data_IF_207569261517
#
_entry.id   IF_207569261517
#
_cell.length_a   1.000
_cell.length_b   1.000
_cell.length_c   1.000
_cell.angle_alpha   90.00
_cell.angle_beta   90.00
_cell.angle_gamma   90.00
#
_symmetry.space_group_name_H-M   'P 1'
#
loop_
_entity.id
_entity.type
_entity.pdbx_description
1 polymer ?
#
# COMPACT_ATOMS: atom_id res chain seq x y z
N UNK A 1 22.90 21.87 -24.97
CA UNK A 1 22.37 20.44 -24.57
C UNK A 1 21.28 20.15 -23.84
N UNK A 2 20.28 19.78 -24.23
CA UNK A 2 19.01 19.68 -23.21
C UNK A 2 19.64 18.28 -22.45
N UNK A 3 19.06 18.19 -21.42
CA UNK A 3 18.86 16.87 -20.42
C UNK A 3 18.34 16.03 -20.95
N UNK A 4 18.49 14.88 -22.09
CA UNK A 4 17.52 13.77 -21.75
C UNK A 4 16.19 13.18 -21.04
N UNK A 5 15.22 14.01 -20.76
CA UNK A 5 14.46 13.42 -19.94
C UNK A 5 13.60 12.34 -20.08
N UNK A 6 13.71 11.92 -21.26
CA UNK A 6 12.97 10.71 -21.99
C UNK A 6 13.29 9.48 -21.73
N UNK A 7 14.00 9.07 -20.54
CA UNK A 7 14.64 7.84 -20.72
C UNK A 7 14.54 7.32 -19.22
N UNK A 8 14.00 8.16 -18.74
CA UNK A 8 14.00 7.76 -16.86
C UNK A 8 12.57 7.38 -16.69
N UNK A 9 11.56 7.40 -16.92
CA UNK A 9 10.06 7.00 -17.45
C UNK A 9 9.72 5.80 -17.84
N UNK A 10 10.78 5.47 -18.43
CA UNK A 10 10.24 3.73 -19.17
C UNK A 10 11.10 2.65 -18.18
N UNK A 11 11.55 3.49 -16.77
CA UNK A 11 11.99 2.26 -15.65
C UNK A 11 11.04 2.21 -14.70
N UNK A 12 9.92 3.28 -14.11
CA UNK A 12 9.49 3.25 -13.43
C UNK A 12 8.11 2.60 -12.87
N UNK A 13 8.34 1.76 -12.17
CA UNK A 13 6.97 0.84 -11.99
C UNK A 13 5.95 1.51 -11.06
N UNK A 14 6.23 2.24 -10.50
CA UNK A 14 5.50 3.13 -8.80
C UNK A 14 4.18 4.14 -9.87
N UNK A 15 4.47 4.28 -10.69
CA UNK A 15 4.08 5.72 -11.52
C UNK A 15 2.70 5.26 -12.51
N UNK A 16 1.94 5.27 -11.84
CA UNK A 16 0.11 4.69 -12.23
C UNK A 16 -0.68 4.67 -11.61
N UNK A 17 -1.91 3.92 -12.07
CA UNK A 17 -2.96 3.24 -11.39
C UNK A 17 -3.68 4.70 -10.78
N UNK A 18 -5.45 4.24 -9.91
CA UNK A 18 -6.54 5.04 -10.18
C UNK A 18 -5.68 6.33 -9.17
N UNK A 19 -5.28 5.68 -8.03
CA UNK A 19 -4.79 6.42 -6.80
C UNK A 19 -3.45 7.14 -7.04
N UNK A 20 -3.01 7.37 -8.39
CA UNK A 20 -2.24 8.30 -8.97
C UNK A 20 -2.66 9.14 -9.56
N UNK A 21 -4.21 8.86 -10.81
CA UNK A 21 -5.04 9.82 -11.19
C UNK A 21 -5.56 10.43 -10.26
N UNK A 22 -5.84 10.15 -8.67
CA UNK A 22 -6.88 10.62 -7.54
C UNK A 22 -6.01 12.01 -7.80
N UNK A 23 -4.84 11.32 -7.19
CA UNK A 23 -3.07 12.53 -6.67
C UNK A 23 -3.75 13.33 -7.69
N UNK A 24 -3.15 13.14 -8.81
CA UNK A 24 -2.94 14.52 -9.98
C UNK A 24 -4.48 15.30 -9.91
N UNK A 25 -5.45 15.24 -9.81
CA UNK A 25 -6.81 15.50 -9.37
C UNK A 25 -6.87 16.47 -9.13
N UNK A 26 -6.02 16.20 -7.10
CA UNK A 26 -6.39 17.00 -6.55
C UNK A 26 -4.93 17.73 -6.07
N UNK A 27 -4.39 17.61 -7.23
CA UNK A 27 -3.00 18.56 -7.28
C UNK A 27 -1.76 18.62 -6.35
N UNK A 28 -2.00 17.16 -5.88
CA UNK A 28 -0.82 17.02 -4.38
C UNK A 28 0.22 15.94 -4.90
N UNK A 29 0.43 15.66 -6.12
CA UNK A 29 1.17 14.71 -6.67
C UNK A 29 2.37 14.65 -5.86
N UNK A 30 3.14 16.14 -5.86
CA UNK A 30 4.48 16.26 -5.15
C UNK A 30 4.25 16.63 -3.93
N UNK A 31 3.39 16.18 -3.63
CA UNK A 31 3.31 16.61 -1.76
C UNK A 31 3.04 15.26 -1.11
N UNK A 32 3.82 14.31 -0.85
CA UNK A 32 3.73 13.15 -0.51
C UNK A 32 3.25 13.19 1.56
N UNK A 33 4.03 14.02 2.04
CA UNK A 33 3.60 14.63 3.40
C UNK A 33 2.07 14.81 3.55
N UNK A 34 1.32 16.15 2.79
CA UNK A 34 0.14 16.43 2.59
C UNK A 34 -0.44 15.36 2.24
N UNK A 35 -0.41 14.56 1.45
CA UNK A 35 -1.24 13.11 0.82
C UNK A 35 -0.68 11.87 2.26
N UNK A 36 -0.04 11.72 3.41
CA UNK A 36 0.11 11.24 4.32
C UNK A 36 -0.49 11.49 5.68
N UNK A 37 -0.82 13.04 5.55
CA UNK A 37 -1.36 13.97 7.05
C UNK A 37 -2.69 13.83 6.71
N UNK A 38 -2.92 13.96 5.35
CA UNK A 38 -4.51 13.84 5.08
C UNK A 38 -4.75 12.81 4.65
N UNK A 39 -4.49 11.22 4.59
CA UNK A 39 -4.68 9.99 4.97
C UNK A 39 -4.83 9.61 6.49
N UNK A 40 -4.33 10.12 7.34
CA UNK A 40 -4.42 10.11 9.01
C UNK A 40 -5.59 11.01 9.55
N UNK A 41 -5.38 12.19 8.90
CA UNK A 41 -6.71 12.76 9.02
C UNK A 41 -8.34 12.56 9.34
N UNK A 42 -8.24 11.73 7.53
CA UNK A 42 -9.18 11.22 7.35
C UNK A 42 -9.55 9.48 7.96
N UNK A 43 -8.88 9.00 8.28
CA UNK A 43 -8.71 7.80 8.85
C UNK A 43 -9.06 7.42 10.63
N UNK A 44 -8.28 8.63 11.05
CA UNK A 44 -8.19 8.78 12.65
C UNK A 44 -9.02 9.68 12.92
N UNK A 45 -9.05 11.05 12.84
CA UNK A 45 -9.62 12.26 13.17
C UNK A 45 -11.30 11.94 13.35
N UNK A 46 -11.94 11.36 12.29
CA UNK A 46 -13.36 10.81 13.32
C UNK A 46 -13.70 10.03 14.21
N UNK A 47 -12.60 9.04 14.13
CA UNK A 47 -12.38 7.77 15.70
C UNK A 47 -12.13 8.67 16.93
N UNK A 48 -11.81 9.81 16.85
CA UNK A 48 -11.44 10.51 18.37
C UNK A 48 -12.48 11.26 18.28
N UNK A 49 -13.35 11.84 17.28
CA UNK A 49 -14.89 12.79 17.72
C UNK A 49 -15.74 11.21 17.86
N UNK A 50 -15.78 10.37 17.47
CA UNK A 50 -16.94 9.41 17.87
C UNK A 50 -17.00 8.58 19.20
N UNK A 51 -15.28 8.47 19.31
CA UNK A 51 -14.82 7.85 20.87
C UNK A 51 -15.24 9.11 21.49
N UNK A 52 -14.62 10.40 21.84
CA UNK A 52 -15.50 11.76 21.83
C UNK A 52 -16.52 11.79 22.57
N UNK A 53 -17.45 11.46 21.51
CA UNK A 53 -19.04 11.46 21.79
C UNK A 53 -19.64 10.70 23.02
N UNK A 54 -19.36 9.43 22.74
CA UNK A 54 -19.94 7.87 23.35
C UNK A 54 -18.80 7.85 24.48
N UNK A 55 -17.82 8.63 25.20
CA UNK A 55 -16.95 8.56 26.42
C UNK A 55 -16.04 7.68 26.46
N UNK A 56 -15.73 6.85 25.52
CA UNK A 56 -14.83 5.79 24.85
C UNK A 56 -13.70 6.15 24.62
N UNK A 57 -12.90 7.57 24.92
CA UNK A 57 -11.96 8.20 24.38
C UNK A 57 -10.94 7.55 24.84
N UNK A 58 -11.24 8.08 26.50
CA UNK A 58 -10.04 7.70 28.25
C UNK A 58 -10.68 6.73 28.72
N UNK A 59 -11.80 6.36 29.07
CA UNK A 59 -12.57 5.41 29.70
C UNK A 59 -13.99 4.67 29.63
N UNK A 60 -14.78 4.43 30.17
CA UNK A 60 -16.23 4.04 29.66
C UNK A 60 -16.38 2.56 28.66
N UNK A 61 -14.73 2.07 28.72
CA UNK A 61 -14.95 0.55 27.76
C UNK A 61 -13.58 -0.22 28.66
N UNK A 62 -13.55 -1.67 28.64
CA UNK A 62 -12.77 -2.57 28.96
C UNK A 62 -11.46 -1.82 28.24
N UNK A 63 -11.43 -2.00 26.90
CA UNK A 63 -10.01 -1.21 26.29
C UNK A 63 -10.71 -0.05 25.98
N UNK A 64 -10.18 1.58 26.51
CA UNK A 64 -10.66 2.47 25.54
C UNK A 64 -10.00 2.87 24.25
N UNK A 65 -10.37 3.31 23.77
CA UNK A 65 -9.74 4.11 22.03
C UNK A 65 -7.99 4.40 22.56
N UNK A 66 -7.61 5.20 23.57
CA UNK A 66 -5.94 5.73 23.30
C UNK A 66 -5.16 4.32 23.77
N UNK A 67 -5.63 3.40 24.73
CA UNK A 67 -5.26 2.15 24.60
C UNK A 67 -5.26 1.26 23.46
N UNK A 68 -5.66 1.36 22.91
CA UNK A 68 -5.55 0.47 21.52
C UNK A 68 -4.40 0.89 20.26
N UNK A 69 -3.06 0.27 20.86
CA UNK A 69 -1.80 0.61 20.72
C UNK A 69 -2.16 0.06 19.02
N UNK A 70 -2.81 -1.06 18.68
CA UNK A 70 -2.81 -2.05 17.26
C UNK A 70 -3.54 -0.58 16.39
N UNK A 71 -4.57 0.06 16.32
CA UNK A 71 -5.23 0.81 15.77
C UNK A 71 -4.31 2.31 15.76
N UNK A 72 -3.41 2.85 16.22
CA UNK A 72 -2.91 3.98 16.46
C UNK A 72 -1.74 3.79 15.92
N UNK A 73 -0.70 2.37 15.72
CA UNK A 73 0.33 1.80 14.91
C UNK A 73 0.04 1.83 13.54
N UNK A 74 -0.81 1.43 13.01
CA UNK A 74 -1.65 0.71 11.92
C UNK A 74 -1.95 2.12 10.93
N UNK A 75 -2.17 3.30 12.23
CA UNK A 75 -2.87 4.53 11.04
C UNK A 75 -2.23 5.55 11.17
N UNK A 76 -1.31 5.87 12.49
CA UNK A 76 -0.25 7.03 12.76
C UNK A 76 1.31 6.84 12.21
N UNK A 77 1.69 5.36 12.48
CA UNK A 77 2.94 4.91 11.62
C UNK A 77 2.50 4.30 10.47
N UNK A 78 2.17 3.13 10.29
CA UNK A 78 1.98 2.55 9.03
C UNK A 78 1.35 2.93 8.08
N UNK A 79 0.24 3.58 7.91
CA UNK A 79 -0.19 4.21 6.91
C UNK A 79 0.53 5.01 6.59
N UNK A 80 1.26 6.39 7.07
CA UNK A 80 1.94 7.13 6.59
C UNK A 80 3.09 6.70 5.84
N UNK A 81 3.61 6.06 6.91
CA UNK A 81 5.02 5.16 6.09
C UNK A 81 4.47 4.37 4.17
N UNK A 82 3.73 3.92 4.63
CA UNK A 82 2.80 3.19 3.12
C UNK A 82 2.79 4.34 2.14
N UNK A 83 2.13 5.37 2.06
CA UNK A 83 2.15 6.48 1.41
C UNK A 83 3.64 7.37 1.28
N UNK A 84 4.45 7.10 2.20
CA UNK A 84 5.95 8.33 2.26
C UNK A 84 7.08 7.21 1.13
N UNK A 85 7.06 5.70 1.74
CA UNK A 85 7.91 5.44 0.89
C UNK A 85 7.64 4.89 -0.24
N UNK A 86 6.80 5.00 -0.65
CA UNK A 86 6.84 5.06 -2.56
C UNK A 86 7.67 5.92 -2.85
N UNK A 87 8.10 7.14 -2.62
CA UNK A 87 9.01 7.93 -3.73
C UNK A 87 10.57 7.34 -3.47
N UNK A 88 10.80 6.99 -2.00
CA UNK A 88 11.96 6.21 -2.26
C UNK A 88 12.44 5.04 -2.85
N UNK A 89 11.25 4.38 -2.79
CA UNK A 89 11.32 2.88 -3.10
C UNK A 89 11.24 2.93 -5.00
N UNK A 90 10.82 4.14 -5.49
CA UNK A 90 10.07 4.13 -6.55
C UNK A 90 11.48 4.70 -7.43
N UNK A 91 12.81 5.35 -6.84
CA UNK A 91 14.08 6.08 -7.35
C UNK A 91 14.50 4.56 -7.18
N UNK A 92 14.93 4.14 -6.03
CA UNK A 92 16.00 2.72 -5.88
C UNK A 92 15.55 1.32 -6.77
N UNK A 93 14.48 1.21 -6.74
CA UNK A 93 13.61 0.18 -7.98
C UNK A 93 14.12 0.82 -9.38
N UNK A 94 13.52 1.70 -9.73
CA UNK A 94 14.17 2.30 -11.01
C UNK A 94 16.08 2.25 -11.70
N UNK A 95 16.45 2.39 -10.27
CA UNK A 95 18.22 2.85 -10.55
C UNK A 95 18.55 1.25 -10.87
N UNK A 96 18.04 0.33 -9.91
CA UNK A 96 18.09 -1.42 -9.75
C UNK A 96 17.92 -1.77 -10.80
N UNK A 97 16.80 -1.10 -11.74
CA UNK A 97 16.42 -2.03 -13.05
C UNK A 97 17.55 -1.56 -14.14
N UNK A 98 17.53 -0.26 -13.89
CA UNK A 98 18.79 0.45 -15.26
C UNK A 98 20.08 -0.37 -14.74
N UNK A 99 20.65 -0.10 -13.38
CA UNK A 99 21.48 -0.98 -13.10
C UNK A 99 21.90 -2.32 -14.29
N UNK A 100 20.65 -3.42 -13.91
CA UNK A 100 21.05 -4.41 -14.53
C UNK A 100 20.74 -4.85 -15.64
N UNK A 101 19.64 -3.89 -16.39
CA UNK A 101 19.79 -4.19 -17.65
C UNK A 101 20.86 -3.67 -18.64
N UNK A 102 21.71 -2.44 -18.20
CA UNK A 102 22.87 -1.41 -18.28
C UNK A 102 24.25 -2.00 -18.64
N UNK A 103 24.39 -2.98 -17.06
CA UNK A 103 25.60 -4.17 -17.05
C UNK A 103 25.35 -5.58 -17.54
N UNK A 104 24.09 -6.36 -17.19
CA UNK A 104 24.26 -7.40 -17.01
C UNK A 104 23.68 -8.18 -17.74
N UNK A 105 23.14 -7.38 -18.66
CA UNK A 105 22.83 -7.54 -20.51
C UNK A 105 23.27 -7.31 -21.96
N UNK A 106 23.34 -8.37 -22.50
CA UNK A 106 23.87 -8.08 -24.22
C UNK A 106 22.83 -6.88 -25.18
N UNK A 107 23.23 -6.61 -25.82
CA UNK A 107 22.64 -5.29 -26.43
C UNK A 107 21.40 -6.13 -26.92
N UNK A 108 21.31 -7.18 -27.19
CA UNK A 108 19.88 -7.91 -27.74
C UNK A 108 18.79 -7.76 -26.67
N UNK A 109 19.35 -8.63 -25.56
CA UNK A 109 18.60 -9.04 -24.09
C UNK A 109 17.83 -7.68 -23.89
N UNK A 110 19.05 -6.46 -23.70
CA UNK A 110 18.64 -5.50 -22.93
C UNK A 110 17.44 -4.64 -23.81
N UNK A 111 17.26 -5.07 -25.36
CA UNK A 111 16.48 -4.30 -26.12
C UNK A 111 15.39 -4.74 -26.05
N UNK A 112 15.17 -6.12 -25.75
CA UNK A 112 14.33 -7.18 -25.71
C UNK A 112 13.58 -6.56 -24.04
N UNK A 113 14.34 -6.58 -23.44
CA UNK A 113 14.05 -6.08 -21.78
C UNK A 113 13.32 -4.83 -21.41
N UNK A 114 13.50 -4.09 -22.22
CA UNK A 114 13.41 -2.33 -22.30
C UNK A 114 12.08 -2.21 -22.85
N UNK A 115 12.20 -2.76 -24.50
CA UNK A 115 11.24 -2.46 -24.83
C UNK A 115 9.99 -3.00 -24.87
N UNK A 116 9.84 -4.43 -24.63
CA UNK A 116 8.77 -5.66 -24.32
C UNK A 116 8.70 -5.96 -22.88
N UNK A 117 9.72 -5.86 -22.17
CA UNK A 117 8.78 -6.76 -20.59
C UNK A 117 8.79 -5.83 -19.51
N UNK A 118 9.72 -4.67 -19.73
CA UNK A 118 9.48 -3.65 -18.49
C UNK A 118 8.19 -3.26 -18.89
N UNK A 119 7.53 -2.75 -20.20
CA UNK A 119 6.20 -2.13 -20.58
C UNK A 119 5.03 -3.04 -19.91
N UNK A 120 5.17 -4.14 -20.26
CA UNK A 120 4.37 -5.36 -19.63
C UNK A 120 4.46 -5.47 -18.17
N UNK A 121 5.27 -5.60 -17.18
CA UNK A 121 5.37 -5.21 -15.92
C UNK A 121 5.09 -4.31 -15.57
N UNK A 122 5.47 -2.88 -15.93
CA UNK A 122 4.93 -2.07 -15.42
C UNK A 122 2.93 -1.62 -15.71
N UNK A 123 2.93 -2.12 -16.95
CA UNK A 123 1.02 -1.98 -17.00
C UNK A 123 0.71 -3.51 -15.89
N UNK A 124 0.73 -4.41 -15.62
CA UNK A 124 0.69 -5.30 -14.67
C UNK A 124 0.47 -4.57 -13.08
N UNK A 125 1.96 -3.96 -12.70
CA UNK A 125 2.15 -2.89 -11.54
C UNK A 125 1.14 -2.25 -11.38
N UNK A 126 0.53 -1.50 -12.64
CA UNK A 126 0.16 0.46 -12.62
C UNK A 126 -1.20 -0.13 -13.24
N UNK A 127 -1.63 -1.47 -13.28
CA UNK A 127 -3.43 -1.52 -13.46
C UNK A 127 -3.98 -1.19 -12.81
N UNK A 128 -4.80 -0.43 -13.63
CA UNK A 128 -6.67 0.12 -12.88
C UNK A 128 -7.23 -1.40 -12.74
N UNK A 129 -7.42 -2.24 -13.13
CA UNK A 129 -8.23 -3.34 -13.23
C UNK A 129 -7.65 -4.08 -11.84
N UNK A 130 -6.36 -3.71 -11.70
CA UNK A 130 -5.74 -4.67 -10.39
C UNK A 130 -6.52 -3.91 -9.40
N UNK A 131 -6.37 -2.90 -9.07
CA UNK A 131 -6.34 -1.82 -8.06
C UNK A 131 -7.85 -2.07 -7.64
N UNK A 132 -8.89 -2.45 -9.05
CA UNK A 132 -10.63 -2.56 -8.50
C UNK A 132 -10.66 -4.07 -8.05
N UNK A 133 -9.47 -4.86 -8.67
CA UNK A 133 -10.02 -6.36 -8.14
C UNK A 133 -9.39 -6.25 -6.45
N UNK A 134 -8.39 -5.33 -6.54
CA UNK A 134 -8.05 -5.11 -4.84
C UNK A 134 -8.85 -4.69 -4.03
N UNK A 135 -9.63 -3.72 -4.55
CA UNK A 135 -11.15 -3.04 -3.95
C UNK A 135 -12.01 -3.75 -3.47
N UNK A 136 -12.92 -5.49 -4.63
CA UNK A 136 -13.25 -5.86 -4.51
C UNK A 136 -13.30 -6.78 -3.60
N UNK A 137 -11.97 -7.38 -3.51
CA UNK A 137 -11.07 -8.23 -2.85
C UNK A 137 -11.93 -7.85 -0.83
N UNK A 138 -11.21 -6.87 -1.11
CA UNK A 138 -11.40 -6.04 0.35
C UNK A 138 -13.42 -5.80 0.58
N UNK A 139 -14.34 -5.26 0.14
CA UNK A 139 -15.76 -5.45 -0.26
C UNK A 139 -15.82 -6.86 0.55
N UNK A 140 -15.73 -8.00 -0.46
CA UNK A 140 -16.29 -9.02 -0.49
C UNK A 140 -15.48 -9.22 0.99
N UNK A 141 -14.06 -9.22 1.36
CA UNK A 141 -13.93 -9.41 2.44
C UNK A 141 -14.79 -8.96 3.54
N UNK A 142 -15.10 -7.65 3.69
CA UNK A 142 -16.10 -7.32 4.58
C UNK A 142 -17.03 -7.39 4.86
N UNK A 143 -18.16 -7.87 3.65
CA UNK A 143 -19.46 -8.36 3.47
C UNK A 143 -19.19 -9.69 4.16
N UNK A 144 -17.93 -10.54 3.53
CA UNK A 144 -18.23 -11.77 4.28
C UNK A 144 -18.30 -11.84 6.00
N UNK A 145 -17.46 -11.09 6.45
CA UNK A 145 -17.50 -10.95 8.05
C UNK A 145 -18.53 -10.58 8.57
N UNK A 146 -19.02 -9.28 7.82
CA UNK A 146 -20.78 -8.67 8.26
C UNK A 146 -21.53 -9.86 8.33
N UNK A 147 -21.68 -10.60 7.32
CA UNK A 147 -22.48 -11.97 6.81
C UNK A 147 -22.44 -13.08 8.17
N UNK A 148 -21.30 -12.96 8.50
CA UNK A 148 -20.65 -14.24 9.35
C UNK A 148 -20.85 -14.38 10.64
N UNK A 149 -21.06 -12.70 11.22
CA UNK A 149 -21.30 -12.33 12.65
C UNK A 149 -19.38 -12.21 13.23
N UNK A 150 -18.23 -12.86 12.85
CA UNK A 150 -17.08 -13.10 13.12
C UNK A 150 -16.74 -11.47 13.15
N UNK A 151 -16.75 -10.09 12.95
CA UNK A 151 -15.94 -9.00 13.06
C UNK A 151 -16.24 -8.87 14.63
N UNK A 152 -17.06 -9.14 15.34
CA UNK A 152 -17.35 -9.07 17.05
C UNK A 152 -15.69 -10.03 17.66
N UNK A 153 -15.42 -10.86 17.16
CA UNK A 153 -14.44 -11.76 17.83
C UNK A 153 -13.30 -11.11 17.07
N UNK A 154 -12.90 -10.87 15.59
CA UNK A 154 -11.98 -10.16 15.15
C UNK A 154 -11.28 -8.69 15.95
N UNK A 155 -12.01 -7.54 16.31
CA UNK A 155 -12.28 -6.69 16.32
C UNK A 155 -12.14 -6.43 18.22
N UNK A 156 -11.91 -7.26 19.07
CA UNK A 156 -11.46 -7.31 20.53
C UNK A 156 -13.01 -7.99 21.11
N UNK A 157 -13.80 -8.08 20.81
CA UNK A 157 -14.71 -8.60 21.61
C UNK A 157 -15.83 -7.71 21.97
N UNK A 158 -16.90 -7.75 23.12
CA UNK A 158 -17.67 -6.93 23.57
C UNK A 158 -17.72 -5.82 24.54
N UNK A 159 -16.25 -5.49 24.73
CA UNK A 159 -16.12 -4.44 25.73
C UNK A 159 -14.94 -3.62 25.23
N UNK A 160 -15.15 -3.00 24.22
CA UNK A 160 -14.27 -2.26 23.72
C UNK A 160 -14.91 -1.08 23.14
N UNK A 161 -13.66 0.46 22.64
CA UNK A 161 -14.69 1.28 22.23
C UNK A 161 -15.37 1.29 20.69
N UNK A 162 -15.12 -0.02 20.29
CA UNK A 162 -15.89 -0.53 19.38
C UNK A 162 -16.87 -1.13 19.53
N UNK A 163 -17.24 -1.52 20.12
CA UNK A 163 -18.63 -2.24 20.67
C UNK A 163 -19.03 -1.72 21.99
N UNK A 164 -20.48 -1.63 21.82
CA UNK A 164 -21.45 -1.69 23.36
C UNK A 164 -22.11 -2.24 23.70
N UNK A 165 -22.81 -2.60 24.63
CA UNK A 165 -23.35 -4.08 25.38
C UNK A 165 -24.75 -2.59 25.50
N UNK A 166 -25.58 -3.58 24.53
CA UNK A 166 -27.22 -2.72 24.34
C UNK A 166 -28.21 -4.00 24.89
N UNK A 167 -28.51 -3.90 25.71
CA UNK A 167 -30.09 -5.25 25.89
C UNK A 167 -28.98 -6.49 25.66
N UNK A 168 -27.95 -6.78 26.59
CA UNK A 168 -27.58 -7.91 26.47
C UNK A 168 -26.78 -8.12 24.74
N UNK A 169 -27.18 -7.72 23.82
CA UNK A 169 -26.22 -7.59 22.53
C UNK A 169 -25.04 -6.86 22.46
N UNK A 170 -24.24 -7.48 21.74
CA UNK A 170 -23.09 -6.50 21.39
C UNK A 170 -23.25 -5.71 20.23
N UNK A 171 -23.35 -4.49 20.33
CA UNK A 171 -23.75 -3.41 19.48
C UNK A 171 -22.57 -2.76 18.87
N UNK A 172 -22.09 -2.47 17.36
CA UNK A 172 -21.16 -1.89 16.97
C UNK A 172 -21.47 -0.29 17.00
N UNK A 173 -20.73 0.55 17.84
CA UNK A 173 -20.78 1.75 18.07
C UNK A 173 -20.03 2.42 16.56
N UNK A 174 -20.68 3.86 16.65
CA UNK A 174 -20.36 4.76 15.49
C UNK A 174 -18.70 4.52 15.02
N UNK A 175 -18.11 4.78 15.80
CA UNK A 175 -15.89 5.22 15.84
C UNK A 175 -16.13 3.27 15.83
N UNK A 176 -17.03 1.79 16.06
CA UNK A 176 -16.32 0.85 15.52
C UNK A 176 -16.81 0.45 14.11
N UNK A 177 -17.72 1.25 13.51
CA UNK A 177 -18.52 1.26 12.33
C UNK A 177 -17.34 1.93 11.04
N UNK A 178 -17.19 2.96 12.11
CA UNK A 178 -16.18 4.01 11.17
C UNK A 178 -14.47 3.12 10.61
N UNK A 179 -14.35 2.54 11.84
CA UNK A 179 -13.03 1.85 11.69
C UNK A 179 -12.92 0.77 10.56
N UNK A 180 -14.08 -0.04 10.82
CA UNK A 180 -14.32 -1.67 10.29
C UNK A 180 -14.44 -0.95 9.04
N UNK A 181 -15.93 -0.32 8.26
CA UNK A 181 -15.99 0.19 6.91
C UNK A 181 -15.26 0.93 6.08
N UNK A 182 -13.96 1.79 6.83
CA UNK A 182 -14.04 2.81 6.22
C UNK A 182 -11.89 3.56 6.70
N UNK A 183 -11.70 3.11 8.21
CA UNK A 183 -10.36 2.78 8.53
C UNK A 183 -9.60 1.60 7.97
N UNK A 184 -10.11 0.40 8.26
CA UNK A 184 -9.21 -0.53 8.27
C UNK A 184 -8.88 -1.00 6.71
N UNK A 185 -10.09 -0.99 6.11
CA UNK A 185 -10.33 -1.58 4.53
C UNK A 185 -9.55 0.17 3.62
N UNK A 186 -9.48 1.34 4.07
CA UNK A 186 -8.39 2.01 3.28
C UNK A 186 -7.11 1.45 3.67
N UNK A 187 -6.90 1.29 5.22
CA UNK A 187 -5.37 0.71 5.18
C UNK A 187 -4.94 -0.67 3.98
N UNK A 188 -6.16 -1.04 4.39
CA UNK A 188 -5.74 -2.71 3.53
C UNK A 188 -5.83 -2.39 2.35
N UNK A 189 -6.27 -1.60 1.47
CA UNK A 189 -5.68 -1.28 0.47
C UNK A 189 -4.60 -0.79 -0.30
N UNK A 190 -3.99 0.16 0.77
CA UNK A 190 -2.78 0.98 0.52
C UNK A 190 -1.49 -0.37 0.95
N UNK A 191 -1.93 -1.18 1.82
CA UNK A 191 -1.30 -2.39 2.47
C UNK A 191 -0.90 -3.80 1.11
N UNK A 192 -2.51 -3.86 0.50
CA UNK A 192 -2.24 -4.84 -0.80
C UNK A 192 -1.47 -4.36 -2.12
N UNK A 193 -1.99 -3.12 -2.18
CA UNK A 193 -1.24 -2.24 -3.41
C UNK A 193 0.40 -2.81 -3.44
N UNK A 194 1.07 -2.70 -2.04
CA UNK A 194 2.48 -2.63 -1.72
C UNK A 194 2.66 -4.13 -2.13
N UNK A 195 1.97 -5.36 -1.23
CA UNK A 195 2.06 -6.59 -1.90
C UNK A 195 1.81 -7.09 -3.31
N UNK A 196 1.06 -5.97 -4.04
CA UNK A 196 0.71 -6.61 -5.40
C UNK A 196 2.13 -6.15 -6.08
N UNK A 197 2.91 -5.63 -5.82
CA UNK A 197 3.78 -4.53 -6.66
C UNK A 197 5.34 -5.30 -6.22
N UNK A 198 5.63 -5.92 -4.86
CA UNK A 198 6.40 -6.35 -4.21
C UNK A 198 6.27 -8.01 -5.23
N UNK A 199 5.02 -8.69 -5.43
CA UNK A 199 4.99 -9.72 -6.17
C UNK A 199 5.58 -9.18 -7.73
N UNK A 200 5.20 -7.95 -8.29
CA UNK A 200 5.69 -7.92 -9.75
C UNK A 200 7.08 -7.88 -9.68
N UNK A 201 7.51 -7.17 -8.95
CA UNK A 201 8.94 -6.81 -8.24
C UNK A 201 9.39 -8.43 -8.61
N UNK A 202 9.26 -9.42 -7.41
CA UNK A 202 9.42 -10.42 -7.69
C UNK A 202 9.67 -11.46 -9.13
N UNK A 203 8.03 -11.49 -9.81
CA UNK A 203 8.21 -12.07 -11.28
C UNK A 203 9.26 -10.99 -12.23
N UNK A 204 9.98 -9.75 -12.27
CA UNK A 204 10.39 -9.12 -13.07
C UNK A 204 11.88 -9.78 -12.53
N UNK A 205 12.08 -9.50 -11.37
CA UNK A 205 13.47 -10.54 -10.69
C UNK A 205 13.74 -11.82 -11.40
N UNK A 206 12.83 -12.68 -11.19
CA UNK A 206 12.51 -13.89 -11.70
C UNK A 206 12.81 -14.25 -13.45
N UNK A 207 12.28 -13.27 -13.88
CA UNK A 207 12.49 -13.03 -15.24
C UNK A 207 13.94 -12.88 -15.77
N UNK A 208 13.68 -11.98 -14.98
CA UNK A 208 15.71 -11.34 -15.09
C UNK A 208 16.75 -12.68 -14.82
N UNK A 209 16.78 -13.43 -13.72
CA UNK A 209 17.13 -14.51 -13.31
C UNK A 209 17.19 -15.90 -14.81
N UNK A 210 16.57 -15.76 -15.71
CA UNK A 210 16.19 -16.47 -16.87
C UNK A 210 16.96 -16.19 -18.28
N UNK A 211 17.66 -14.95 -18.02
CA UNK A 211 18.35 -14.63 -19.13
C UNK A 211 19.96 -14.76 -18.98
N UNK A 212 20.46 -14.63 -19.99
CA UNK A 212 22.14 -14.64 -19.96
C UNK A 212 22.69 -13.90 -19.56
N UNK A 213 23.01 -13.80 -18.36
CA UNK A 213 23.55 -12.37 -17.62
C UNK A 213 24.70 -12.53 -17.84
N UNK A 214 25.57 -11.55 -18.34
CA UNK A 214 26.90 -11.58 -18.14
C UNK A 214 27.85 -11.22 -16.67
N UNK A 215 27.93 -12.42 -16.05
CA UNK A 215 28.28 -12.46 -15.03
C UNK A 215 30.25 -12.12 -15.05
N UNK A 216 30.46 -11.58 -14.36
CA UNK A 216 32.04 -11.23 -14.13
C UNK A 216 32.68 -11.86 -13.46
N UNK A 217 33.38 -13.42 -13.33
CA UNK A 217 33.50 -13.97 -11.95
C UNK A 217 34.55 -13.51 -10.99
N UNK A 218 34.86 -12.68 -11.32
CA UNK A 218 36.47 -11.88 -10.84
C UNK A 218 36.24 -10.56 -10.07
N UNK A 219 34.86 -9.78 -10.54
CA UNK A 219 33.86 -8.80 -9.84
C UNK A 219 34.23 -8.57 -8.38
N UNK A 220 35.29 -7.42 -8.29
CA UNK A 220 35.36 -6.81 -6.69
C UNK A 220 34.33 -7.42 -5.61
N UNK A 221 33.22 -6.99 -6.30
CA UNK A 221 32.32 -7.40 -5.27
C UNK A 221 31.77 -8.47 -4.90
N UNK A 222 32.05 -9.96 -5.45
CA UNK A 222 32.18 -11.01 -4.97
C UNK A 222 30.51 -11.72 -5.94
N UNK A 223 29.88 -10.61 -6.68
CA UNK A 223 28.44 -10.83 -6.96
C UNK A 223 28.47 -11.03 -8.29
N UNK A 224 29.74 -10.90 -8.95
CA UNK A 224 29.65 -11.49 -10.41
C UNK A 224 29.69 -10.28 -11.78
N UNK A 225 29.07 -9.27 -10.71
CA UNK A 225 28.60 -7.87 -11.96
C UNK A 225 28.22 -6.64 -11.12
#
# INVERSE_FOLDING_TARGET
>A
MEPMQGGQDNYSFIDGGLFRKVQMKLGVHNHQGILALAGIVFAWLPLVVFTTIHGTLYDGAATPFLQDVAMHARILIALPVLILIRNVIGIKTTAAIKYMSDSLLDSEERHQMVSVTLPKMRRLACSSLTELILILLIVASVFSLTRSGAYGELLGGASTWKFTSESGQSVMTLAGKWAFYISIPFFQFLLLQWIWRYIVWIMLLFRFSRLPLLLLPTHADRAGG
#
